data_IF_053600994523
#
_entry.id   IF_053600994523
#
_cell.length_a   1.000
_cell.length_b   1.000
_cell.length_c   1.000
_cell.angle_alpha   90.00
_cell.angle_beta   90.00
_cell.angle_gamma   90.00
#
_symmetry.space_group_name_H-M   'P 1'
#
loop_
_entity.id
_entity.type
_entity.pdbx_description
1 polymer ?
#
# COMPACT_ATOMS: atom_id res chain seq x y z
N UNK A 1 11.52 -2.71 -50.44
CA UNK A 1 11.14 -3.37 -49.31
C UNK A 1 10.62 -2.52 -48.17
N UNK A 2 9.25 -2.77 -47.81
CA UNK A 2 8.16 -2.14 -47.07
C UNK A 2 8.43 -2.66 -46.08
N UNK A 3 8.44 -1.99 -44.51
CA UNK A 3 9.02 -2.20 -43.50
C UNK A 3 7.85 -3.74 -43.18
N UNK A 4 8.65 -5.11 -42.53
CA UNK A 4 8.24 -6.36 -41.72
C UNK A 4 7.32 -5.67 -40.31
N UNK A 5 6.36 -6.16 -40.68
CA UNK A 5 5.15 -6.25 -39.27
C UNK A 5 5.45 -7.80 -38.66
N UNK A 6 5.87 -7.50 -37.18
CA UNK A 6 6.67 -9.19 -36.88
C UNK A 6 4.79 -8.87 -35.95
N UNK A 7 4.30 -10.14 -35.48
CA UNK A 7 3.14 -10.61 -35.11
C UNK A 7 3.73 -11.62 -34.40
N UNK A 8 3.01 -11.47 -32.58
CA UNK A 8 3.38 -12.80 -31.79
C UNK A 8 1.87 -12.93 -31.31
N UNK A 9 1.43 -14.32 -30.98
CA UNK A 9 0.30 -14.90 -30.45
C UNK A 9 0.15 -16.07 -29.39
N UNK A 10 -0.41 -15.58 -28.81
CA UNK A 10 -0.17 -16.49 -27.44
C UNK A 10 -1.35 -17.52 -27.75
N UNK A 11 -1.31 -18.92 -27.41
CA UNK A 11 -2.49 -19.63 -27.96
C UNK A 11 -3.40 -20.06 -26.72
N UNK A 12 -5.17 -20.23 -26.90
CA UNK A 12 -5.61 -20.11 -26.08
C UNK A 12 -5.26 -21.77 -25.04
N UNK A 13 -4.76 -22.49 -25.60
CA UNK A 13 -4.07 -23.43 -24.68
C UNK A 13 -3.30 -23.41 -23.49
N UNK A 14 -2.48 -22.07 -23.86
CA UNK A 14 -1.17 -21.62 -23.30
C UNK A 14 -2.13 -21.85 -21.65
N UNK A 15 -0.94 -22.10 -20.74
CA UNK A 15 -1.06 -21.53 -19.00
C UNK A 15 -0.28 -20.29 -18.90
N UNK A 16 -0.88 -19.54 -17.78
CA UNK A 16 0.05 -18.96 -17.02
C UNK A 16 0.19 -19.06 -15.50
N UNK A 17 1.52 -20.19 -15.28
CA UNK A 17 1.08 -20.30 -13.61
C UNK A 17 1.87 -19.44 -12.78
N UNK A 18 1.07 -18.92 -11.52
CA UNK A 18 1.68 -17.70 -11.01
C UNK A 18 1.57 -17.95 -9.45
N UNK A 19 1.68 -20.07 -9.07
CA UNK A 19 1.32 -20.29 -7.73
C UNK A 19 2.71 -19.85 -7.39
N UNK A 20 4.13 -20.44 -7.77
CA UNK A 20 5.12 -20.30 -7.15
C UNK A 20 5.57 -18.50 -6.87
N UNK A 21 4.96 -17.46 -6.75
CA UNK A 21 5.24 -16.24 -6.75
C UNK A 21 5.16 -16.24 -5.07
N UNK A 22 5.91 -14.84 -4.39
CA UNK A 22 5.74 -14.94 -3.21
C UNK A 22 4.70 -13.50 -3.35
N UNK A 23 3.63 -13.62 -2.26
CA UNK A 23 2.63 -12.43 -2.40
C UNK A 23 2.94 -11.59 -1.05
N UNK A 24 3.69 -10.30 -1.61
CA UNK A 24 3.75 -9.61 0.11
C UNK A 24 4.14 -8.29 -0.52
N UNK A 25 3.40 -7.65 0.31
CA UNK A 25 3.43 -5.92 -0.29
C UNK A 25 3.42 -4.74 1.13
N UNK A 26 3.70 -3.89 0.84
CA UNK A 26 4.13 -2.60 1.68
C UNK A 26 2.55 -1.81 1.86
N UNK A 27 2.11 -1.84 2.93
CA UNK A 27 0.72 -1.73 3.27
C UNK A 27 0.58 -0.38 4.69
N UNK A 28 -0.60 0.80 4.31
CA UNK A 28 -1.07 1.14 3.58
C UNK A 28 -0.86 1.84 2.39
N UNK A 29 -1.29 1.33 1.22
CA UNK A 29 -0.75 1.95 -0.09
C UNK A 29 -2.12 2.02 -0.94
N UNK A 30 -2.47 3.77 -1.40
CA UNK A 30 -3.54 3.96 -2.13
C UNK A 30 -3.43 4.02 -3.66
N UNK A 31 -1.91 3.79 -3.91
CA UNK A 31 -2.14 3.49 -5.55
C UNK A 31 -2.52 1.79 -5.62
N UNK A 32 -2.07 0.99 -4.58
CA UNK A 32 -2.57 -0.43 -4.73
C UNK A 32 -4.17 -0.75 -4.67
N UNK A 33 -4.75 0.05 -4.35
CA UNK A 33 -5.99 0.26 -4.02
C UNK A 33 -6.88 0.76 -5.46
N UNK A 34 -6.31 1.77 -5.64
CA UNK A 34 -6.92 2.63 -7.65
C UNK A 34 -6.81 1.79 -8.37
N UNK A 35 -5.36 0.95 -8.47
CA UNK A 35 -5.17 0.28 -9.94
C UNK A 35 -5.32 -1.33 -9.78
N UNK A 36 -6.01 -1.69 -8.46
CA UNK A 36 -5.77 -2.92 -8.73
C UNK A 36 -7.28 -3.37 -7.66
N UNK A 37 -8.05 -2.57 -6.79
CA UNK A 37 -8.92 -2.73 -5.97
C UNK A 37 -8.40 -3.61 -4.68
N UNK A 38 -6.87 -3.38 -4.57
CA UNK A 38 -6.57 -4.07 -3.36
C UNK A 38 -6.08 -3.30 -2.21
N UNK A 39 -6.95 -3.74 -1.11
CA UNK A 39 -6.86 -5.26 -0.83
C UNK A 39 -8.42 -5.61 -0.64
N UNK A 40 -9.27 -5.04 -0.96
CA UNK A 40 -10.71 -5.66 -1.16
C UNK A 40 -11.08 -6.57 -2.56
N UNK A 41 -10.16 -6.37 -3.37
CA UNK A 41 -9.90 -7.30 -4.46
C UNK A 41 -9.13 -9.03 -4.23
N UNK A 42 -8.98 -9.05 -2.84
CA UNK A 42 -8.12 -10.27 -2.25
C UNK A 42 -9.18 -11.61 -2.20
N UNK A 43 -10.56 -11.18 -2.05
CA UNK A 43 -11.60 -12.23 -2.37
C UNK A 43 -12.55 -11.22 -3.88
N UNK A 44 -12.51 -11.81 -4.92
CA UNK A 44 -13.06 -11.41 -5.81
C UNK A 44 -14.35 -11.07 -6.03
N UNK A 45 -15.47 -11.49 -4.57
CA UNK A 45 -16.59 -11.68 -4.23
C UNK A 45 -17.08 -10.54 -3.26
N UNK A 46 -16.17 -10.03 -2.65
CA UNK A 46 -15.54 -9.00 -1.81
C UNK A 46 -16.27 -9.45 -0.56
N UNK A 47 -16.06 -10.54 -0.29
CA UNK A 47 -16.41 -11.41 0.82
C UNK A 47 -15.82 -11.08 2.44
N UNK A 48 -14.70 -10.67 2.40
CA UNK A 48 -13.93 -9.89 3.10
C UNK A 48 -13.83 -8.59 3.57
N UNK A 49 -14.83 -7.89 2.93
CA UNK A 49 -14.38 -6.79 3.05
C UNK A 49 -16.23 -6.21 3.62
N UNK A 50 -16.18 -5.27 4.16
CA UNK A 50 -17.05 -4.26 4.68
C UNK A 50 -16.80 -2.57 4.69
N UNK A 51 -18.13 -2.24 4.73
CA UNK A 51 -18.17 -0.90 3.55
C UNK A 51 -19.10 -0.29 4.49
N UNK A 52 -18.69 1.07 5.40
CA UNK A 52 -19.38 1.71 6.29
C UNK A 52 -19.74 2.90 5.34
N UNK A 53 -21.15 3.52 5.66
CA UNK A 53 -21.61 4.14 4.92
C UNK A 53 -22.75 5.30 6.04
N UNK A 54 -22.63 6.51 5.63
CA UNK A 54 -24.28 7.19 6.36
C UNK A 54 -25.00 6.57 6.70
N UNK A 55 -26.23 6.32 7.54
CA UNK A 55 -27.32 5.47 7.61
C UNK A 55 -28.54 6.41 6.71
N UNK A 56 -27.94 7.58 6.15
CA UNK A 56 -29.34 8.42 5.43
C UNK A 56 -28.12 8.77 4.62
N UNK A 57 -27.64 8.13 3.48
CA UNK A 57 -26.83 8.80 2.31
C UNK A 57 -27.75 9.49 1.32
N UNK A 58 -26.68 10.38 1.03
CA UNK A 58 -27.20 11.26 -0.52
C UNK A 58 -27.36 10.34 -1.35
N UNK A 59 -28.21 10.76 -2.48
CA UNK A 59 -27.77 10.13 -3.97
C UNK A 59 -26.59 10.06 -4.69
N UNK A 60 -25.42 11.11 -4.03
CA UNK A 60 -24.32 11.37 -4.36
C UNK A 60 -23.24 10.39 -3.57
N UNK A 61 -23.85 10.03 -2.19
CA UNK A 61 -23.21 9.24 -1.40
C UNK A 61 -23.30 7.61 -2.17
N UNK A 62 -24.45 7.15 -2.25
CA UNK A 62 -24.98 6.29 -3.06
C UNK A 62 -24.05 5.93 -4.49
N UNK A 63 -23.94 7.08 -4.92
CA UNK A 63 -23.29 6.91 -6.51
C UNK A 63 -21.64 6.63 -6.03
N UNK A 64 -20.87 7.18 -5.19
CA UNK A 64 -19.23 6.94 -5.00
C UNK A 64 -19.56 5.47 -4.30
N UNK A 65 -20.70 4.95 -3.72
CA UNK A 65 -20.54 3.81 -3.03
C UNK A 65 -20.85 2.82 -4.17
N UNK A 66 -21.48 2.76 -5.22
CA UNK A 66 -21.68 2.15 -6.45
C UNK A 66 -20.63 2.23 -7.20
N UNK A 67 -19.86 3.08 -7.54
CA UNK A 67 -18.79 3.52 -8.42
C UNK A 67 -17.68 2.68 -7.35
N UNK A 68 -17.54 3.03 -6.84
CA UNK A 68 -16.07 2.41 -5.84
C UNK A 68 -16.24 0.55 -5.68
N UNK A 69 -17.20 0.11 -5.72
CA UNK A 69 -17.47 -1.44 -5.66
C UNK A 69 -17.31 -1.74 -7.01
N UNK A 70 -18.17 -0.94 -8.23
CA UNK A 70 -17.77 -1.07 -9.65
C UNK A 70 -16.52 -1.00 -10.06
N UNK A 71 -15.61 -0.22 -9.06
CA UNK A 71 -14.10 -0.32 -9.66
C UNK A 71 -13.53 -1.54 -9.08
N UNK A 72 -13.93 -1.61 -8.07
CA UNK A 72 -13.17 -3.33 -7.70
C UNK A 72 -13.56 -4.40 -8.41
N UNK A 73 -14.74 -4.54 -8.63
CA UNK A 73 -15.53 -5.63 -9.50
C UNK A 73 -14.60 -5.57 -10.62
N UNK A 74 -14.68 -4.61 -11.44
CA UNK A 74 -13.87 -4.31 -12.95
C UNK A 74 -12.81 -5.12 -12.80
N UNK A 75 -12.09 -4.75 -11.39
CA UNK A 75 -10.62 -5.50 -11.57
C UNK A 75 -10.50 -6.80 -11.26
N UNK A 76 -11.03 -7.41 -10.39
CA UNK A 76 -11.72 -8.99 -9.88
C UNK A 76 -11.81 -9.77 -11.26
N UNK A 77 -13.15 -8.75 -11.87
CA UNK A 77 -14.21 -9.69 -13.38
C UNK A 77 -15.29 -10.27 -12.53
N UNK A 78 -15.55 -10.13 -11.48
CA UNK A 78 -16.71 -10.68 -10.49
C UNK A 78 -17.45 -9.78 -10.31
N UNK A 79 -18.80 -9.65 -9.83
CA UNK A 79 -19.37 -9.10 -9.43
C UNK A 79 -19.05 -8.53 -7.73
N UNK A 80 -19.55 -7.99 -7.02
CA UNK A 80 -19.28 -8.06 -5.70
C UNK A 80 -20.91 -8.07 -4.32
N UNK A 81 -20.93 -9.53 -4.38
CA UNK A 81 -22.24 -9.67 -3.80
C UNK A 81 -21.92 -10.42 -2.43
N UNK A 82 -21.27 -10.31 -1.79
CA UNK A 82 -20.30 -10.79 -0.41
C UNK A 82 -20.04 -9.93 0.57
N UNK A 83 -19.84 -8.87 0.39
CA UNK A 83 -19.77 -7.44 1.19
C UNK A 83 -20.73 -6.90 2.35
N UNK A 84 -20.29 -7.05 3.43
CA UNK A 84 -21.47 -6.56 4.84
C UNK A 84 -21.40 -4.67 4.52
N UNK A 85 -22.51 -4.45 4.21
CA UNK A 85 -22.81 -2.65 4.31
C UNK A 85 -23.33 -2.40 5.70
N UNK A 86 -22.88 -1.31 6.53
CA UNK A 86 -22.88 -0.66 7.49
C UNK A 86 -23.07 0.68 7.77
N UNK A 87 -24.00 0.87 8.85
CA UNK A 87 -24.41 2.97 8.90
C UNK A 87 -24.20 2.93 9.88
N UNK A 88 -23.07 2.03 10.68
CA UNK A 88 -22.23 2.68 11.93
C UNK A 88 -21.25 2.05 11.91
N UNK A 89 -19.69 2.68 13.13
CA UNK A 89 -18.53 1.86 12.95
C UNK A 89 -18.99 0.86 14.16
N UNK A 90 -19.66 -0.47 14.05
CA UNK A 90 -19.75 -1.43 15.21
C UNK A 90 -18.29 -2.28 14.83
N UNK A 91 -17.43 -2.77 15.90
CA UNK A 91 -16.41 -3.54 16.00
C UNK A 91 -16.83 -4.77 15.95
N UNK A 92 -18.08 -5.32 16.48
CA UNK A 92 -17.90 -6.94 15.99
C UNK A 92 -18.16 -7.23 14.67
N UNK A 93 -18.49 -6.64 13.73
CA UNK A 93 -19.01 -6.58 12.59
C UNK A 93 -18.06 -6.43 11.44
N UNK A 94 -16.53 -5.75 12.39
CA UNK A 94 -15.60 -5.27 11.33
C UNK A 94 -14.34 -6.20 11.44
N UNK A 95 -14.42 -7.06 12.76
CA UNK A 95 -13.31 -7.87 13.05
C UNK A 95 -12.99 -8.42 11.64
N UNK A 96 -11.92 -9.11 11.38
CA UNK A 96 -11.40 -9.55 10.25
C UNK A 96 -11.91 -9.49 8.54
N UNK A 97 -12.31 -7.89 8.44
CA UNK A 97 -12.77 -7.41 7.44
C UNK A 97 -11.57 -6.27 6.99
N UNK A 98 -11.28 -6.25 5.73
CA UNK A 98 -11.14 -5.11 5.38
C UNK A 98 -12.30 -4.20 5.02
N UNK A 99 -11.80 -2.96 5.71
CA UNK A 99 -12.83 -1.70 5.55
C UNK A 99 -13.32 -0.74 5.17
N UNK A 100 -13.68 -0.49 3.87
CA UNK A 100 -14.21 0.52 3.29
C UNK A 100 -15.18 1.72 3.90
N UNK A 101 -14.66 2.92 4.30
CA UNK A 101 -15.28 3.96 4.90
C UNK A 101 -15.76 4.80 3.87
N UNK A 102 -16.58 5.49 3.74
CA UNK A 102 -16.79 6.35 2.52
C UNK A 102 -18.35 7.18 2.62
N UNK A 103 -18.24 8.49 2.25
CA UNK A 103 -19.14 9.69 1.49
C UNK A 103 -18.72 11.03 2.32
N UNK A 104 -19.52 11.94 2.38
CA UNK A 104 -19.70 13.49 2.78
C UNK A 104 -19.02 13.57 4.27
N UNK A 105 -17.62 13.73 4.13
CA UNK A 105 -17.03 14.14 5.15
C UNK A 105 -17.11 12.86 6.31
N UNK A 106 -16.93 11.68 5.62
CA UNK A 106 -16.87 10.34 6.27
C UNK A 106 -15.85 10.71 7.21
N UNK A 107 -14.60 10.44 7.19
CA UNK A 107 -13.73 10.76 8.55
C UNK A 107 -13.93 11.47 9.80
N UNK A 108 -14.92 11.90 9.71
CA UNK A 108 -15.75 13.47 10.98
C UNK A 108 -16.82 12.58 11.15
N UNK A 109 -17.59 12.45 10.45
CA UNK A 109 -18.50 11.55 10.75
C UNK A 109 -18.85 10.59 11.45
N UNK A 110 -17.82 9.45 11.36
CA UNK A 110 -17.27 7.92 11.48
C UNK A 110 -15.98 7.94 13.08
N UNK A 111 -16.00 9.70 13.06
CA UNK A 111 -14.99 9.79 14.35
C UNK A 111 -13.77 8.93 14.34
N UNK A 112 -13.47 8.64 12.74
CA UNK A 112 -11.82 8.01 12.70
C UNK A 112 -10.71 8.49 13.14
N UNK A 113 -10.93 8.97 14.26
CA UNK A 113 -9.86 9.45 14.98
C UNK A 113 -8.94 8.55 15.75
N UNK A 114 -8.40 7.39 15.30
CA UNK A 114 -7.43 6.80 15.62
C UNK A 114 -6.41 7.51 15.70
N UNK A 115 -5.63 7.24 16.75
CA UNK A 115 -3.97 7.53 17.46
C UNK A 115 -3.29 7.27 16.30
N UNK A 116 -3.67 6.61 14.74
CA UNK A 116 -2.75 6.18 14.10
C UNK A 116 -3.61 7.40 12.45
N UNK A 117 -4.28 8.07 12.88
CA UNK A 117 -5.55 9.47 12.46
C UNK A 117 -5.03 10.47 13.06
N UNK A 118 -4.14 11.07 13.67
CA UNK A 118 -3.48 12.01 14.27
C UNK A 118 -3.62 13.50 13.56
N UNK A 119 -3.78 12.87 11.76
CA UNK A 119 -3.84 14.01 10.91
C UNK A 119 -4.69 13.97 9.99
N UNK A 120 -5.88 13.60 10.20
CA UNK A 120 -7.10 13.20 8.75
C UNK A 120 -8.61 13.97 9.40
N UNK A 121 -8.22 15.29 9.65
CA UNK A 121 -9.76 15.85 10.08
C UNK A 121 -9.86 16.96 9.12
N UNK A 122 -11.60 16.66 9.07
CA UNK A 122 -11.78 17.85 7.86
C UNK A 122 -13.17 18.64 8.61
N UNK A 123 -13.23 19.59 9.31
CA UNK A 123 -13.74 20.61 9.62
C UNK A 123 -14.78 21.65 8.50
N UNK A 124 -15.79 22.02 9.21
CA UNK A 124 -16.51 22.22 8.28
C UNK A 124 -16.06 23.97 7.49
N UNK A 125 -14.60 24.19 8.33
CA UNK A 125 -13.95 25.44 7.62
C UNK A 125 -13.05 25.48 6.42
N UNK A 126 -13.52 24.06 5.83
CA UNK A 126 -11.71 23.40 5.09
C UNK A 126 -10.59 23.92 5.58
N UNK A 127 -11.05 23.20 7.48
CA UNK A 127 -9.38 22.87 7.49
C UNK A 127 -8.48 21.40 7.71
N UNK A 128 -7.50 21.51 7.29
CA UNK A 128 -6.83 20.37 6.76
C UNK A 128 -6.87 18.89 7.58
N UNK A 129 -6.80 17.70 6.56
CA UNK A 129 -5.79 16.72 6.80
C UNK A 129 -4.80 17.15 7.12
N UNK A 130 -4.25 17.49 8.45
CA UNK A 130 -2.93 17.36 9.55
C UNK A 130 -2.09 16.39 9.25
N UNK A 131 -1.68 16.24 7.71
CA UNK A 131 -0.77 14.98 7.71
C UNK A 131 0.49 15.40 7.92
N UNK A 132 1.05 14.47 9.59
CA UNK A 132 2.46 14.46 9.50
C UNK A 132 3.14 13.60 8.38
N UNK A 133 3.59 14.16 7.44
CA UNK A 133 3.77 13.42 6.15
C UNK A 133 5.48 13.57 5.98
N UNK A 134 5.85 11.72 6.09
CA UNK A 134 7.06 11.63 5.73
C UNK A 134 6.94 11.64 3.90
N UNK A 135 8.17 12.80 3.42
CA UNK A 135 8.20 12.92 2.08
C UNK A 135 8.72 11.66 1.76
N UNK A 136 8.60 10.55 1.29
CA UNK A 136 9.11 9.61 0.25
C UNK A 136 8.55 10.24 -1.08
N UNK A 137 9.38 10.86 -1.96
CA UNK A 137 9.25 10.57 -3.16
C UNK A 137 8.70 9.53 -3.98
N UNK A 138 7.69 9.30 -4.88
CA UNK A 138 7.40 8.55 -5.76
C UNK A 138 8.63 7.33 -5.67
N UNK A 139 8.03 6.26 -5.73
CA UNK A 139 8.95 5.12 -6.27
C UNK A 139 8.48 4.95 -7.21
N UNK A 140 9.41 5.43 -8.11
CA UNK A 140 9.76 4.93 -9.80
C UNK A 140 10.07 3.33 -9.97
N UNK A 141 9.82 2.99 -10.23
CA UNK A 141 9.80 1.65 -10.79
C UNK A 141 11.83 1.75 -11.58
N UNK A 142 12.48 1.96 -11.14
CA UNK A 142 13.86 2.59 -11.38
C UNK A 142 14.53 2.61 -10.28
N UNK A 143 16.28 2.11 -10.41
CA UNK A 143 17.08 1.91 -9.91
C UNK A 143 17.50 3.36 -9.21
N UNK A 144 18.02 3.79 -8.26
CA UNK A 144 18.41 5.19 -7.59
C UNK A 144 17.03 5.95 -7.03
N UNK A 145 16.73 6.30 -5.94
CA UNK A 145 17.33 6.78 -4.98
C UNK A 145 17.84 7.19 -3.53
N UNK A 146 18.92 7.51 -3.30
CA UNK A 146 19.35 7.54 -2.06
C UNK A 146 18.84 8.34 -1.18
N UNK A 147 18.30 8.12 0.30
CA UNK A 147 18.81 9.27 1.22
C UNK A 147 17.49 8.51 2.47
N UNK A 148 17.94 7.90 3.88
CA UNK A 148 17.15 7.73 4.83
C UNK A 148 17.01 9.42 5.56
N UNK A 149 16.07 10.11 5.32
CA UNK A 149 15.96 10.91 6.31
C UNK A 149 14.16 10.99 6.90
N UNK A 150 14.48 10.71 8.21
CA UNK A 150 13.25 11.37 9.27
C UNK A 150 13.70 12.90 9.23
N UNK A 151 12.14 13.28 8.68
CA UNK A 151 11.66 15.04 8.53
C UNK A 151 10.43 15.26 8.91
N UNK A 152 10.05 15.18 9.75
CA UNK A 152 9.07 15.84 10.28
C UNK A 152 8.18 17.27 9.49
N UNK A 153 7.43 16.81 8.59
CA UNK A 153 6.81 18.04 8.29
C UNK A 153 5.07 17.98 7.81
N UNK A 154 4.36 18.85 8.93
CA UNK A 154 2.80 18.70 8.78
C UNK A 154 2.67 20.00 7.22
N UNK A 155 1.97 18.65 6.33
CA UNK A 155 1.34 19.69 5.19
C UNK A 155 -0.35 20.01 5.11
N UNK A 156 -0.35 21.19 5.28
CA UNK A 156 -1.59 22.31 5.15
C UNK A 156 -1.80 22.66 3.81
N UNK A 157 -2.54 21.59 3.66
CA UNK A 157 -3.60 21.85 1.92
C UNK A 157 -4.40 22.72 1.99
N UNK A 158 -4.51 23.88 1.90
CA UNK A 158 -5.54 24.75 1.71
C UNK A 158 -6.36 25.11 0.41
N UNK A 159 -7.20 24.08 0.53
CA UNK A 159 -8.11 24.30 -0.68
C UNK A 159 -9.43 24.58 -0.82
N UNK A 160 -9.36 26.02 -1.85
CA UNK A 160 -11.11 26.68 -1.40
C UNK A 160 -11.73 26.22 -2.71
N UNK A 161 -12.48 25.33 -2.50
CA UNK A 161 -13.30 25.00 -3.35
C UNK A 161 -13.58 23.23 -3.33
N UNK A 162 -14.10 22.38 -4.35
CA UNK A 162 -14.03 21.27 -4.35
C UNK A 162 -12.78 20.42 -3.64
N UNK A 163 -13.59 19.26 -3.03
CA UNK A 163 -11.95 18.70 -2.26
C UNK A 163 -12.73 17.08 -1.74
N UNK A 164 -11.96 16.40 -2.36
CA UNK A 164 -11.85 14.78 -1.67
C UNK A 164 -10.51 14.30 -1.43
N UNK A 165 -10.74 13.35 -0.54
CA UNK A 165 -9.11 12.79 0.55
C UNK A 165 -9.06 11.00 0.37
N UNK A 166 -8.29 10.12 -0.07
CA UNK A 166 -7.95 9.02 0.90
C UNK A 166 -7.35 8.94 1.44
N UNK A 167 -7.42 8.73 2.20
CA UNK A 167 -6.86 7.65 4.02
C UNK A 167 -6.78 6.07 3.82
N UNK A 168 -5.68 6.01 4.30
CA UNK A 168 -5.72 4.15 4.56
C UNK A 168 -4.68 3.68 5.89
N UNK A 169 -4.71 2.71 6.07
CA UNK A 169 -4.31 2.69 7.43
C UNK A 169 -4.35 1.30 8.02
N UNK A 170 -3.26 0.51 8.91
CA UNK A 170 -3.64 -0.52 9.31
C UNK A 170 -5.27 -0.74 10.32
N UNK A 171 -6.23 -1.65 9.98
CA UNK A 171 -7.17 -2.12 11.20
C UNK A 171 -7.02 -1.90 12.48
N UNK A 172 -7.26 -1.65 13.54
CA UNK A 172 -6.89 -1.38 15.06
C UNK A 172 -7.92 -2.41 15.30
N UNK A 173 -8.68 -3.41 14.77
CA UNK A 173 -9.19 -4.60 15.24
C UNK A 173 -8.38 -5.87 14.48
N UNK A 174 -7.89 -5.68 13.47
CA UNK A 174 -7.57 -7.26 13.11
C UNK A 174 -6.16 -6.63 12.07
N UNK A 175 -5.21 -7.33 12.60
CA UNK A 175 -3.90 -6.87 12.16
C UNK A 175 -4.06 -7.77 10.57
N UNK A 176 -3.01 -6.85 9.57
CA UNK A 176 -3.43 -7.40 8.22
C UNK A 176 -4.51 -6.50 7.18
N UNK A 177 -5.31 -5.95 7.99
CA UNK A 177 -6.88 -5.58 7.70
C UNK A 177 -6.23 -4.12 7.26
N UNK A 178 -6.74 -3.61 6.18
CA UNK A 178 -6.61 -2.40 5.82
C UNK A 178 -8.22 -1.06 6.31
N UNK A 179 -8.05 0.07 6.67
CA UNK A 179 -9.19 0.97 6.75
C UNK A 179 -8.78 2.23 5.60
N UNK A 180 -9.67 2.39 4.53
CA UNK A 180 -9.63 2.67 3.72
C UNK A 180 -10.66 3.87 3.84
N UNK A 181 -10.84 5.27 3.75
CA UNK A 181 -11.62 5.90 4.10
C UNK A 181 -11.50 7.35 3.02
N UNK A 182 -12.60 6.99 2.02
CA UNK A 182 -12.75 7.53 0.99
C UNK A 182 -13.86 9.04 1.56
N UNK A 183 -13.45 10.46 1.57
CA UNK A 183 -13.84 10.96 2.05
C UNK A 183 -14.28 12.46 0.99
N UNK A 184 -15.52 12.58 0.63
CA UNK A 184 -15.50 14.16 0.31
C UNK A 184 -16.14 15.88 1.10
N UNK A 185 -15.75 16.40 0.53
CA UNK A 185 -16.30 17.57 1.10
C UNK A 185 -17.79 17.79 0.87
N UNK A 186 -18.40 17.35 0.10
CA UNK A 186 -19.74 17.86 -0.26
C UNK A 186 -20.24 16.53 -1.37
N UNK A 187 -21.47 16.83 -1.96
CA UNK A 187 -22.00 15.52 -2.90
C UNK A 187 -21.46 16.31 -3.97
N UNK A 188 -21.22 17.51 -4.38
CA UNK A 188 -20.68 18.17 -5.82
C UNK A 188 -19.05 17.60 -6.17
N UNK A 189 -18.31 16.91 -4.76
CA UNK A 189 -16.90 16.47 -4.96
C UNK A 189 -16.96 14.98 -4.91
N UNK A 190 -18.02 14.43 -5.12
CA UNK A 190 -17.69 13.17 -5.34
C UNK A 190 -17.27 12.83 -7.50
N UNK A 191 -17.73 13.69 -8.11
CA UNK A 191 -17.21 13.32 -9.47
C UNK A 191 -15.05 13.91 -9.19
N UNK A 192 -15.26 14.43 -8.61
CA UNK A 192 -13.69 14.51 -8.67
C UNK A 192 -12.99 13.25 -7.73
N UNK A 193 -13.57 12.75 -6.85
CA UNK A 193 -12.99 11.52 -6.21
C UNK A 193 -12.69 10.45 -7.39
N UNK A 194 -13.82 10.44 -8.31
CA UNK A 194 -14.06 9.16 -8.78
C UNK A 194 -13.01 9.74 -9.86
N UNK A 195 -13.00 10.62 -10.95
CA UNK A 195 -12.40 11.45 -11.89
C UNK A 195 -10.84 11.08 -11.20
N UNK A 196 -10.21 11.27 -10.30
CA UNK A 196 -8.81 11.32 -9.73
C UNK A 196 -8.64 9.67 -9.97
N UNK A 197 -9.54 9.09 -9.02
CA UNK A 197 -9.59 7.47 -9.08
C UNK A 197 -9.70 6.52 -10.34
N UNK A 198 -9.95 7.31 -11.60
CA UNK A 198 -9.99 6.52 -12.91
C UNK A 198 -8.68 6.93 -14.07
N UNK A 199 -9.25 8.49 -14.17
CA UNK A 199 -8.06 9.00 -14.65
C UNK A 199 -7.08 9.79 -14.31
N UNK A 200 -6.59 9.63 -13.57
CA UNK A 200 -5.33 9.84 -12.64
C UNK A 200 -4.69 8.94 -11.33
N UNK A 201 -5.21 7.66 -11.90
CA UNK A 201 -4.26 6.99 -10.91
C UNK A 201 -2.70 6.95 -10.59
N UNK A 202 -2.59 7.16 -11.21
CA UNK A 202 -0.80 7.33 -11.55
C UNK A 202 -0.27 8.20 -10.30
N UNK A 203 -0.99 9.23 -10.11
CA UNK A 203 -0.69 10.30 -9.03
C UNK A 203 -1.06 9.76 -7.75
N UNK A 204 -1.83 8.59 -7.62
CA UNK A 204 -2.70 8.65 -6.19
C UNK A 204 -1.25 7.27 -5.91
N UNK A 205 -0.86 8.05 -4.61
CA UNK A 205 -0.15 6.88 -3.79
C UNK A 205 0.28 7.35 -2.74
N UNK A 206 1.07 6.44 -1.85
CA UNK A 206 1.21 6.69 -0.55
C UNK A 206 -0.19 6.49 0.38
N UNK A 207 -0.27 6.80 1.44
CA UNK A 207 -1.09 6.43 2.65
C UNK A 207 -2.23 7.51 2.73
N UNK A 208 -1.74 9.00 2.59
CA UNK A 208 -2.94 9.88 2.36
C UNK A 208 -2.69 10.57 1.49
N UNK A 209 -3.85 10.84 0.94
CA UNK A 209 -4.16 11.71 -0.84
C UNK A 209 -5.26 12.56 -0.56
N UNK A 210 -4.50 13.73 -1.04
CA UNK A 210 -5.40 15.12 -0.60
C UNK A 210 -5.73 15.72 -3.08
N UNK A 211 -6.84 15.39 -2.63
CA UNK A 211 -7.77 16.23 -4.43
C UNK A 211 -8.22 16.91 -4.33
N UNK A 212 -8.22 17.74 -5.49
CA UNK A 212 -8.66 18.65 -5.86
C UNK A 212 -8.61 19.20 -7.10
N UNK A 213 -9.33 19.93 -7.78
CA UNK A 213 -9.61 20.12 -9.21
C UNK A 213 -8.57 20.39 -9.48
N UNK A 214 -7.47 20.67 -9.40
CA UNK A 214 -6.01 21.17 -10.19
C UNK A 214 -5.22 20.26 -9.53
N UNK A 215 -5.31 19.74 -8.71
CA UNK A 215 -3.97 18.86 -7.95
C UNK A 215 -4.23 17.73 -7.36
N UNK A 216 -3.39 16.64 -7.32
CA UNK A 216 -3.48 15.38 -6.11
C UNK A 216 -2.16 15.43 -5.48
N UNK A 217 -2.34 15.94 -4.25
CA UNK A 217 -1.09 15.62 -3.46
C UNK A 217 -1.12 14.39 -2.85
N UNK A 218 -0.06 13.42 -2.89
CA UNK A 218 0.15 12.27 -2.34
C UNK A 218 0.96 11.97 -1.51
N UNK A 219 0.56 11.73 -0.51
CA UNK A 219 1.97 11.26 1.25
C UNK A 219 2.13 9.94 1.71
N UNK A 220 3.04 9.62 2.12
CA UNK A 220 3.00 8.79 3.21
C UNK A 220 2.99 9.38 4.84
N UNK A 221 1.74 8.66 5.61
CA UNK A 221 1.40 9.33 6.70
C UNK A 221 1.10 7.66 7.41
N UNK A 222 1.99 7.71 9.08
CA UNK A 222 1.42 6.72 9.66
C UNK A 222 2.80 5.72 9.46
N UNK A 223 2.46 4.32 10.42
CA UNK A 223 3.76 3.43 10.12
C UNK A 223 3.07 2.27 9.12
N UNK A 224 3.94 1.37 8.17
CA UNK A 224 3.80 1.00 7.40
C UNK A 224 3.70 -0.63 8.37
N UNK A 225 2.69 -1.40 7.22
CA UNK A 225 2.69 -2.88 7.82
C UNK A 225 2.87 -3.42 6.36
N UNK A 226 3.06 -4.52 6.56
CA UNK A 226 2.83 -5.74 5.37
C UNK A 226 2.35 -7.04 5.65
N UNK A 227 1.43 -6.97 4.25
CA UNK A 227 0.62 -8.51 3.95
C UNK A 227 1.39 -9.42 3.43
N UNK A 228 1.06 -10.52 3.61
CA UNK A 228 1.74 -11.61 3.40
C UNK A 228 2.69 -12.17 3.20
N UNK A 229 3.54 -13.12 2.53
CA UNK A 229 4.53 -13.58 3.12
C UNK A 229 5.83 -13.61 2.25
N UNK A 230 7.15 -13.30 2.33
CA UNK A 230 8.08 -13.67 1.73
C UNK A 230 9.09 -14.86 1.96
N UNK A 231 9.53 -15.80 1.32
CA UNK A 231 10.85 -16.63 1.44
C UNK A 231 11.84 -15.94 2.65
N UNK A 232 12.68 -16.52 3.53
CA UNK A 232 13.14 -16.00 4.67
C UNK A 232 14.68 -15.27 3.53
N UNK A 233 15.43 -15.85 2.69
CA UNK A 233 16.48 -15.31 2.00
C UNK A 233 15.78 -14.25 1.21
N UNK A 234 14.53 -14.17 0.27
CA UNK A 234 13.98 -13.21 -0.28
C UNK A 234 13.63 -11.60 0.98
N UNK A 235 13.28 -11.80 1.80
CA UNK A 235 13.00 -11.02 2.77
C UNK A 235 13.99 -10.43 3.23
N UNK A 236 15.17 -11.04 3.69
CA UNK A 236 16.96 -10.51 4.01
C UNK A 236 17.20 -9.25 2.56
N UNK A 237 17.09 -9.93 1.61
CA UNK A 237 17.36 -9.47 0.46
C UNK A 237 16.63 -8.39 0.72
N UNK A 238 15.25 -8.17 -0.11
CA UNK A 238 14.29 -6.40 0.09
C UNK A 238 14.77 -5.83 1.22
N UNK A 239 14.56 -6.44 2.72
CA UNK A 239 14.99 -4.95 4.04
C UNK A 239 16.28 -4.79 3.31
N UNK A 240 17.74 -5.03 3.14
CA UNK A 240 18.71 -5.09 2.62
C UNK A 240 19.12 -4.70 1.59
N UNK A 241 18.79 -4.66 0.41
CA UNK A 241 18.68 -4.27 -0.83
C UNK A 241 18.43 -2.54 -0.81
N UNK A 242 17.42 -2.34 0.16
CA UNK A 242 17.49 -0.55 0.39
C UNK A 242 18.50 0.35 1.25
N UNK A 243 19.38 -0.66 1.72
CA UNK A 243 20.88 -0.55 2.10
C UNK A 243 22.24 -1.20 2.14
N UNK A 244 22.51 -0.42 0.44
CA UNK A 244 24.00 -0.94 -0.17
C UNK A 244 24.95 -1.23 0.72
N UNK A 245 24.79 0.14 1.44
CA UNK A 245 26.30 0.00 2.40
C UNK A 245 26.16 -1.01 3.68
N UNK A 246 25.43 -1.15 4.13
CA UNK A 246 25.13 -2.40 4.79
C UNK A 246 25.58 -3.64 4.55
N UNK A 247 24.95 -4.04 3.07
CA UNK A 247 25.36 -5.20 1.93
C UNK A 247 26.66 -5.12 2.09
N UNK A 248 27.44 -3.93 1.85
CA UNK A 248 28.78 -3.90 1.59
C UNK A 248 30.03 -4.51 2.54
N UNK A 249 29.23 -3.95 4.21
CA UNK A 249 29.66 -4.22 5.27
C UNK A 249 29.67 -6.01 5.78
N UNK A 250 28.33 -6.56 5.90
CA UNK A 250 28.04 -7.38 5.83
C UNK A 250 29.05 -8.90 5.11
N UNK A 251 28.81 -8.32 3.96
CA UNK A 251 30.25 -8.37 2.63
C UNK A 251 31.73 -8.86 2.95
N UNK A 252 31.64 -7.62 3.29
CA UNK A 252 33.09 -7.86 4.02
C UNK A 252 33.58 -8.34 5.20
N UNK A 253 32.70 -8.43 6.14
CA UNK A 253 32.75 -9.06 7.25
C UNK A 253 32.70 -10.73 7.01
N UNK A 254 32.00 -11.18 6.09
CA UNK A 254 31.56 -12.66 5.82
C UNK A 254 32.93 -13.06 4.97
N UNK A 255 33.40 -12.07 4.06
CA UNK A 255 34.78 -11.95 4.13
C UNK A 255 36.11 -12.23 4.58
N UNK A 256 35.98 -11.72 6.11
CA UNK A 256 37.20 -11.71 7.10
C UNK A 256 37.13 -13.04 7.71
N UNK A 257 35.50 -13.15 8.08
CA UNK A 257 35.23 -14.22 8.60
C UNK A 257 35.77 -15.28 8.07
N UNK A 258 35.59 -16.04 6.63
CA UNK A 258 36.37 -17.33 5.71
C UNK A 258 37.46 -16.92 5.54
N UNK A 259 38.15 -15.76 5.47
CA UNK A 259 39.54 -15.85 5.50
C UNK A 259 40.29 -16.40 6.75
N UNK A 260 39.77 -16.17 7.70
CA UNK A 260 40.55 -16.69 9.51
C UNK A 260 39.86 -17.95 9.47
N UNK A 261 39.04 -18.21 9.38
CA UNK A 261 38.17 -19.73 9.42
C UNK A 261 39.11 -20.82 8.57
N UNK A 262 39.35 -20.39 7.16
CA UNK A 262 40.04 -21.05 6.03
C UNK A 262 41.65 -21.49 6.83
N UNK A 263 42.27 -20.30 6.80
CA UNK A 263 43.58 -19.89 7.29
C UNK A 263 43.98 -20.87 8.78
N UNK A 264 42.29 -20.53 9.94
CA UNK A 264 42.74 -21.72 10.56
C UNK A 264 42.20 -23.02 10.75
N UNK A 265 41.80 -24.04 9.94
CA UNK A 265 41.41 -25.20 9.04
C UNK A 265 42.95 -25.48 8.54
N UNK A 266 43.65 -24.91 7.55
CA UNK A 266 44.79 -25.07 6.52
C UNK A 266 45.65 -25.60 8.02
N UNK A 267 45.86 -24.13 8.94
CA UNK A 267 46.96 -24.28 9.68
C UNK A 267 46.83 -25.69 10.95
N UNK A 268 45.95 -25.31 11.05
CA UNK A 268 45.17 -27.11 11.74
C UNK A 268 45.50 -28.36 11.21
N UNK A 269 46.05 -28.47 9.59
CA UNK A 269 46.20 -29.54 8.82
C UNK A 269 47.78 -29.40 8.52
N UNK A 270 47.99 -28.45 8.74
CA UNK A 270 49.80 -28.63 8.91
C UNK A 270 50.42 -28.91 9.94
N UNK A 271 49.88 -28.47 11.28
CA UNK A 271 50.18 -28.96 12.03
C UNK A 271 50.24 -30.48 12.21
N UNK A 272 49.09 -31.22 11.82
CA UNK A 272 48.76 -32.57 12.12
C UNK A 272 49.70 -33.05 11.32
N UNK A 273 50.33 -32.54 9.74
CA UNK A 273 51.03 -33.32 8.88
C UNK A 273 52.42 -33.41 9.45
N UNK A 274 52.99 -32.24 10.45
CA UNK A 274 53.82 -32.16 11.14
C UNK A 274 54.04 -33.13 11.88
N UNK A 275 53.16 -33.57 12.54
CA UNK A 275 53.26 -34.65 14.06
C UNK A 275 53.18 -35.83 13.53
N UNK A 276 52.65 -36.23 12.64
CA UNK A 276 52.64 -37.36 11.66
C UNK A 276 54.21 -37.76 11.03
N UNK A 277 54.94 -36.65 11.06
CA UNK A 277 56.63 -37.20 10.59
C UNK A 277 57.29 -36.46 11.60
N UNK A 278 56.99 -37.03 12.56
CA UNK A 278 58.26 -37.28 14.21
C UNK A 278 57.64 -38.25 15.20
N UNK A 279 57.45 -39.29 14.35
CA UNK A 279 56.63 -40.69 14.94
C UNK A 279 57.75 -41.33 14.34
#
# INVERSE_FOLDING_TARGET
MGPSIYYAAVDGDSTLDFSGFPHYIRMPNAHSFVSSGFPYSRMADLSETSVVISPKPSSKEVELLLNTVGLISKKTGLPAYQFDLLEEWDEASLVDKDILVLGVQAADKFKLTSTSLAHVSSSESGRFIEATAVSEKPQAQGIANLSGRQATMSANVRARGEFASIASFESPLTKQRTVTVLSVRNDASVPLLFGAMNARSDSISGSAVAITQNDITSHQVGDYYYVGQLPLFDLVWYHFSDRPMLMVAVALLLVVAFTMLMWRMLSRYAKRRLANKGA
#
